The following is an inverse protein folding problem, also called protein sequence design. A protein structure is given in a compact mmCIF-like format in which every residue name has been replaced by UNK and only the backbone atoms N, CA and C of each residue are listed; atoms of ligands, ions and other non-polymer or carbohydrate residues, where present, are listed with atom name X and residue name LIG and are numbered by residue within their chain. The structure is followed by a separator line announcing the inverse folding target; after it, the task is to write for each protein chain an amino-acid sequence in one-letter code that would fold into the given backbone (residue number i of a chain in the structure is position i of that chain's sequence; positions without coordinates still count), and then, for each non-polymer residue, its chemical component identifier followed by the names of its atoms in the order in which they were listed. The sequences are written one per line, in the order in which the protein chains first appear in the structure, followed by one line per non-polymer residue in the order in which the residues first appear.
data_IF_243551917585
#
_entry.id   IF_243551917585
#
_cell.length_a   1.000
_cell.length_b   1.000
_cell.length_c   1.000
_cell.angle_alpha   90.00
_cell.angle_beta   90.00
_cell.angle_gamma   90.00
#
_symmetry.space_group_name_H-M   'P 1'
#
loop_
_entity.id
_entity.type
_entity.pdbx_description
1 polymer ?
#
# COMPACT_ATOMS: atom_id res chain seq x y z
N UNK A 1 46.23 -62.53 -42.35
CA UNK A 1 46.16 -61.41 -43.07
C UNK A 1 46.04 -60.01 -42.28
N UNK A 2 46.91 -59.27 -42.54
CA UNK A 2 47.96 -58.13 -41.73
C UNK A 2 46.63 -57.34 -40.34
N UNK A 3 47.34 -56.99 -39.66
CA UNK A 3 48.44 -55.87 -38.70
C UNK A 3 47.27 -54.85 -38.53
N UNK A 4 47.14 -54.40 -37.43
CA UNK A 4 47.32 -53.46 -36.49
C UNK A 4 46.58 -52.90 -36.18
N UNK A 5 46.49 -52.81 -34.33
CA UNK A 5 47.34 -51.60 -33.38
C UNK A 5 46.43 -50.45 -33.47
N UNK A 6 45.72 -50.14 -32.18
CA UNK A 6 46.41 -49.03 -31.30
C UNK A 6 45.43 -48.87 -30.28
N UNK A 7 46.31 -48.76 -28.73
CA UNK A 7 45.39 -48.40 -27.80
C UNK A 7 45.34 -46.34 -27.94
N UNK A 8 44.04 -46.71 -27.28
CA UNK A 8 44.21 -44.91 -26.66
C UNK A 8 43.21 -44.77 -25.59
N UNK A 9 43.41 -44.74 -24.50
CA UNK A 9 43.08 -44.22 -23.08
C UNK A 9 41.73 -42.52 -23.70
N UNK A 10 40.49 -42.57 -23.02
CA UNK A 10 39.82 -41.41 -22.83
C UNK A 10 38.94 -41.68 -21.60
N UNK A 11 38.96 -40.86 -20.30
CA UNK A 11 38.37 -40.18 -19.73
C UNK A 11 36.51 -40.74 -19.27
N UNK A 12 36.60 -40.78 -18.11
CA UNK A 12 35.22 -40.49 -17.64
C UNK A 12 34.60 -39.21 -17.58
N UNK A 13 33.33 -38.74 -18.07
CA UNK A 13 32.99 -37.34 -17.54
C UNK A 13 32.04 -37.85 -16.90
N UNK A 14 31.89 -37.23 -15.54
CA UNK A 14 30.64 -37.30 -14.65
C UNK A 14 29.82 -35.88 -14.67
N UNK A 15 28.62 -36.00 -15.53
CA UNK A 15 27.87 -35.04 -15.94
C UNK A 15 27.23 -34.43 -14.36
N UNK A 16 28.10 -33.71 -13.65
CA UNK A 16 26.82 -33.08 -12.39
C UNK A 16 25.72 -32.30 -13.07
N UNK A 17 24.76 -32.56 -12.65
CA UNK A 17 23.20 -32.23 -13.00
C UNK A 17 23.24 -30.83 -11.51
N UNK A 18 23.26 -30.09 -12.13
CA UNK A 18 23.25 -28.83 -11.74
C UNK A 18 21.85 -28.48 -11.44
N UNK A 19 21.08 -28.70 -10.46
CA UNK A 19 19.55 -28.38 -10.09
C UNK A 19 19.96 -26.81 -9.94
N UNK A 20 18.85 -25.61 -10.99
CA UNK A 20 19.15 -24.84 -10.88
C UNK A 20 17.94 -24.61 -9.78
N UNK A 21 17.97 -23.82 -8.48
CA UNK A 21 17.00 -23.82 -7.46
C UNK A 21 16.15 -22.82 -8.17
N UNK A 22 15.01 -23.11 -8.15
CA UNK A 22 13.95 -22.46 -8.51
C UNK A 22 13.81 -21.27 -7.97
N UNK A 23 14.01 -19.90 -9.15
CA UNK A 23 13.88 -18.30 -8.17
C UNK A 23 13.09 -18.43 -7.20
N UNK A 24 13.06 -18.69 -6.19
CA UNK A 24 11.99 -18.34 -4.75
C UNK A 24 12.08 -16.21 -5.16
N UNK A 25 10.84 -15.79 -5.78
CA UNK A 25 11.00 -14.63 -5.86
C UNK A 25 11.38 -14.17 -5.28
N UNK A 26 12.50 -13.23 -4.32
CA UNK A 26 12.59 -12.46 -2.94
C UNK A 26 11.84 -11.22 -3.11
N UNK A 27 10.93 -10.99 -1.74
CA UNK A 27 10.52 -9.78 -1.80
C UNK A 27 11.03 -8.35 -2.09
N UNK A 28 11.93 -8.53 -1.90
CA UNK A 28 12.97 -7.44 -3.01
C UNK A 28 12.47 -6.71 -3.96
N UNK A 29 11.90 -7.11 -5.05
CA UNK A 29 11.26 -6.93 -6.54
C UNK A 29 9.79 -6.01 -6.32
N UNK A 30 9.14 -6.15 -5.00
CA UNK A 30 7.96 -6.37 -4.54
C UNK A 30 8.05 -4.41 -4.76
N UNK A 31 9.20 -3.79 -4.13
CA UNK A 31 8.62 -2.03 -4.10
C UNK A 31 9.29 -1.53 -5.51
N UNK A 32 10.67 -2.23 -6.36
CA UNK A 32 10.55 -1.41 -7.47
C UNK A 32 10.24 -1.07 -8.38
N UNK A 33 10.64 0.36 -8.47
CA UNK A 33 9.39 1.11 -9.39
C UNK A 33 8.86 1.53 -8.61
N UNK A 34 8.15 1.62 -7.83
CA UNK A 34 6.78 2.18 -7.00
C UNK A 34 7.80 3.38 -6.17
N UNK A 35 6.83 4.78 -5.89
CA UNK A 35 7.39 5.57 -5.60
C UNK A 35 6.35 6.55 -4.89
N UNK A 36 5.23 6.11 -5.40
CA UNK A 36 3.86 6.28 -4.24
C UNK A 36 2.41 5.34 -4.19
N UNK A 37 2.52 5.58 -2.80
CA UNK A 37 1.13 4.42 -2.90
C UNK A 37 0.25 5.12 -1.85
N UNK A 38 -1.03 5.48 -2.56
CA UNK A 38 -2.24 6.39 -1.49
C UNK A 38 -3.44 5.13 -1.78
N UNK A 39 -3.63 5.00 -0.24
CA UNK A 39 -4.90 3.88 0.28
C UNK A 39 -6.51 4.67 0.60
N UNK A 40 -6.94 3.85 -0.34
CA UNK A 40 -8.64 4.79 0.35
C UNK A 40 -9.51 3.65 0.58
N UNK A 41 -9.97 4.14 1.34
CA UNK A 41 -10.76 3.08 2.97
C UNK A 41 -11.74 3.80 3.12
N UNK A 42 -12.66 3.19 4.09
CA UNK A 42 -13.35 3.49 5.19
C UNK A 42 -12.76 3.08 6.32
N UNK A 43 -12.55 4.29 7.91
CA UNK A 43 -12.48 3.80 8.83
C UNK A 43 -12.27 2.30 9.51
N UNK A 44 -13.78 2.05 9.26
CA UNK A 44 -14.33 0.31 9.59
C UNK A 44 -13.22 -0.83 8.96
N UNK A 45 -12.20 -0.20 8.16
CA UNK A 45 -11.41 -1.10 7.18
C UNK A 45 -9.94 -0.77 8.48
N UNK A 46 -9.06 -1.89 8.98
CA UNK A 46 -7.93 -1.81 9.29
C UNK A 46 -6.94 -2.15 8.02
N UNK A 47 -5.86 -0.92 7.79
CA UNK A 47 -5.31 -0.77 6.56
C UNK A 47 -3.86 -1.42 7.49
N UNK A 48 -3.01 -2.09 6.93
CA UNK A 48 -1.75 -2.87 6.90
C UNK A 48 -1.02 -2.52 6.23
N UNK A 49 -0.41 -0.92 6.74
CA UNK A 49 0.94 -0.39 5.54
C UNK A 49 1.77 -1.60 5.44
N UNK A 50 2.46 -1.69 4.30
CA UNK A 50 3.63 -2.31 3.62
C UNK A 50 4.57 -2.87 4.99
N UNK A 51 4.82 -4.05 5.27
CA UNK A 51 6.08 -4.61 6.34
C UNK A 51 7.55 -3.85 5.64
N UNK A 52 8.35 -2.98 6.26
CA UNK A 52 9.38 -2.27 6.11
C UNK A 52 9.97 -2.48 7.24
N UNK A 53 11.35 -2.77 7.42
CA UNK A 53 12.13 -3.21 8.26
C UNK A 53 12.32 -1.50 9.11
N UNK A 54 12.23 -0.90 10.11
CA UNK A 54 12.33 0.41 10.95
C UNK A 54 11.00 1.38 10.24
N UNK A 55 9.71 0.74 9.90
CA UNK A 55 8.93 1.86 9.35
C UNK A 55 9.10 2.55 7.67
N UNK A 56 10.33 2.78 7.10
CA UNK A 56 10.59 3.68 6.26
C UNK A 56 10.42 2.82 4.91
N UNK A 57 9.08 3.14 4.29
CA UNK A 57 8.88 2.94 2.67
C UNK A 57 9.51 3.17 1.84
N UNK A 58 10.22 2.42 1.09
CA UNK A 58 11.28 2.89 -0.54
C UNK A 58 10.07 4.12 -1.19
N UNK A 59 9.10 4.31 -0.59
CA UNK A 59 7.72 5.06 -1.33
C UNK A 59 7.08 6.01 -0.56
N UNK A 60 6.18 7.08 -0.97
CA UNK A 60 5.56 7.59 0.09
C UNK A 60 4.33 7.38 0.20
N UNK A 61 4.12 6.84 1.22
CA UNK A 61 2.35 6.55 1.65
C UNK A 61 1.56 7.46 2.30
N UNK A 62 -0.14 7.61 1.99
CA UNK A 62 -0.56 7.97 2.09
C UNK A 62 -2.08 7.21 2.21
N UNK A 63 -2.54 7.60 3.59
CA UNK A 63 -3.73 6.62 3.81
C UNK A 63 -4.82 8.05 3.94
N UNK A 64 -5.95 7.70 3.21
CA UNK A 64 -7.52 8.90 3.11
C UNK A 64 -8.29 7.99 3.51
N UNK A 65 -9.04 8.48 4.39
CA UNK A 65 -10.00 8.05 5.23
C UNK A 65 -11.61 8.46 4.42
N UNK A 66 -11.95 8.29 3.58
CA UNK A 66 -13.30 8.91 3.18
C UNK A 66 -14.31 9.07 3.33
N UNK A 67 -14.71 8.94 4.72
CA UNK A 67 -15.71 8.72 5.57
C UNK A 67 -15.32 9.67 6.83
N UNK A 68 -14.09 9.90 7.01
CA UNK A 68 -13.30 10.79 7.76
C UNK A 68 -14.03 12.05 8.33
N UNK A 69 -15.37 12.50 7.78
CA UNK A 69 -15.95 13.77 7.68
C UNK A 69 -16.41 13.46 9.42
N UNK A 70 -17.40 12.21 9.03
CA UNK A 70 -18.04 11.80 10.22
C UNK A 70 -17.13 11.74 11.72
N UNK A 71 -16.00 11.09 11.53
CA UNK A 71 -15.43 11.32 13.06
C UNK A 71 -14.49 12.58 13.68
N UNK A 72 -14.48 13.51 12.59
CA UNK A 72 -13.97 14.98 12.61
C UNK A 72 -15.20 14.79 13.37
N UNK A 73 -16.39 15.57 12.90
CA UNK A 73 -17.31 16.10 14.03
C UNK A 73 -17.49 15.05 14.96
N UNK A 74 -16.94 14.14 15.55
CA UNK A 74 -17.15 13.58 17.14
C UNK A 74 -16.19 13.96 17.58
N UNK A 75 -14.92 14.59 17.12
CA UNK A 75 -14.25 14.82 17.71
C UNK A 75 -14.33 16.11 17.34
N UNK A 76 -15.06 16.90 16.63
CA UNK A 76 -14.77 18.45 17.26
C UNK A 76 -16.01 18.84 18.16
N UNK A 77 -16.73 17.77 18.62
CA UNK A 77 -18.11 17.96 19.04
C UNK A 77 -17.77 17.27 20.58
N UNK A 78 -16.54 16.60 20.52
CA UNK A 78 -16.10 16.23 22.21
C UNK A 78 -16.19 16.65 23.22
N UNK A 79 -16.77 16.48 23.91
CA UNK A 79 -17.43 17.14 25.13
C UNK A 79 -18.22 18.59 25.73
N UNK A 80 -19.06 18.65 24.57
CA UNK A 80 -19.55 19.89 24.37
C UNK A 80 -20.55 19.26 25.02
N UNK A 81 -21.05 20.41 26.34
CA UNK A 81 -22.49 20.44 26.54
C UNK A 81 -23.62 20.65 25.47
N UNK A 82 -24.96 19.67 25.94
CA UNK A 82 -25.88 20.21 25.24
C UNK A 82 -26.96 21.34 24.81
N UNK A 83 -26.96 21.83 26.00
CA UNK A 83 -27.66 23.23 26.31
C UNK A 83 -26.91 24.02 25.11
N UNK A 84 -27.57 24.93 24.59
CA UNK A 84 -27.19 25.63 23.60
C UNK A 84 -26.03 26.96 24.26
N UNK A 85 -26.91 27.45 25.53
CA UNK A 85 -25.36 28.29 25.85
C UNK A 85 -24.13 27.53 26.88
N UNK A 86 -24.50 26.39 27.01
CA UNK A 86 -22.88 26.03 27.17
C UNK A 86 -22.38 25.41 26.32
N UNK A 87 -23.04 24.94 25.27
CA UNK A 87 -22.28 25.00 23.69
C UNK A 87 -21.70 25.87 23.29
N UNK A 88 -21.92 27.15 23.27
CA UNK A 88 -21.28 28.58 22.68
C UNK A 88 -20.03 28.78 23.56
N UNK A 89 -20.50 28.74 24.93
CA UNK A 89 -19.09 29.21 25.79
C UNK A 89 -18.28 27.82 25.82
N UNK A 90 -18.53 26.92 25.92
CA UNK A 90 -17.60 25.69 25.48
C UNK A 90 -16.64 25.99 23.91
N UNK A 91 -17.44 25.96 22.96
CA UNK A 91 -16.95 26.25 21.96
C UNK A 91 -16.27 27.50 21.75
N UNK A 92 -16.69 28.93 22.32
CA UNK A 92 -15.59 29.85 22.54
C UNK A 92 -14.25 30.08 22.87
N UNK A 93 -14.23 29.04 24.32
CA UNK A 93 -13.23 28.58 24.88
C UNK A 93 -12.12 27.38 24.16
N UNK A 94 -12.69 26.74 23.43
CA UNK A 94 -12.31 25.61 23.10
C UNK A 94 -12.10 26.13 21.09
N UNK A 95 -11.89 26.74 20.81
CA UNK A 95 -11.84 27.13 19.30
C UNK A 95 -10.74 26.74 18.57
N UNK A 96 -9.94 27.38 19.64
CA UNK A 96 -8.22 27.67 18.71
C UNK A 96 -7.73 25.97 18.83
N UNK A 97 -8.06 24.86 20.10
CA UNK A 97 -7.29 23.92 20.26
C UNK A 97 -7.98 23.04 19.44
N UNK A 98 -9.49 23.38 18.77
CA UNK A 98 -10.30 22.58 18.13
C UNK A 98 -9.69 22.73 16.40
N UNK A 99 -9.78 23.85 16.05
CA UNK A 99 -9.11 24.75 14.68
C UNK A 99 -7.72 23.70 14.68
N UNK A 100 -6.64 23.58 15.60
CA UNK A 100 -5.63 22.98 15.37
C UNK A 100 -5.53 21.52 15.31
N UNK A 101 -6.48 21.00 15.85
CA UNK A 101 -6.88 19.74 15.58
C UNK A 101 -7.61 18.91 14.78
N UNK A 102 -8.33 19.63 13.98
CA UNK A 102 -8.86 19.40 13.34
C UNK A 102 -8.82 20.05 11.70
N UNK A 103 -8.23 20.79 11.51
CA UNK A 103 -7.88 21.75 10.22
C UNK A 103 -7.42 20.04 9.35
N UNK A 104 -6.11 19.86 10.12
CA UNK A 104 -5.45 18.91 8.96
C UNK A 104 -6.00 17.32 8.76
N UNK A 105 -6.99 17.18 10.02
CA UNK A 105 -8.07 16.07 9.48
C UNK A 105 -8.75 16.45 7.98
N UNK A 106 -9.44 17.64 8.42
CA UNK A 106 -10.08 17.93 7.27
C UNK A 106 -9.66 18.32 5.98
N UNK A 107 -8.20 18.78 5.73
CA UNK A 107 -7.37 18.89 4.51
C UNK A 107 -7.48 17.49 4.22
N UNK A 108 -6.86 16.61 5.10
CA UNK A 108 -6.65 15.02 4.13
C UNK A 108 -7.77 14.79 3.42
N UNK A 109 -8.97 14.79 4.63
CA UNK A 109 -10.24 13.94 4.11
C UNK A 109 -10.96 14.61 3.02
N UNK A 110 -10.59 15.88 2.41
CA UNK A 110 -11.16 16.88 1.36
C UNK A 110 -9.94 16.32 0.13
N UNK A 111 -8.65 16.42 0.44
CA UNK A 111 -7.63 15.56 -0.61
C UNK A 111 -8.48 14.39 -0.79
N UNK A 112 -8.40 13.23 -0.13
CA UNK A 112 -8.80 11.91 -0.40
C UNK A 112 -9.92 11.89 -0.97
N UNK A 113 -11.36 12.70 -1.22
CA UNK A 113 -12.22 12.66 -1.70
C UNK A 113 -11.92 12.98 -3.06
N UNK A 114 -11.02 14.07 -3.29
CA UNK A 114 -10.82 14.88 -4.40
C UNK A 114 -10.19 13.49 -5.45
N UNK A 115 -8.97 13.22 -4.85
CA UNK A 115 -8.10 12.01 -5.12
C UNK A 115 -9.13 10.89 -6.13
N UNK A 116 -10.06 10.04 -4.90
CA UNK A 116 -10.85 9.32 -4.94
C UNK A 116 -11.76 9.35 -6.77
N UNK A 117 -12.32 10.77 -6.12
CA UNK A 117 -13.01 11.48 -7.39
C UNK A 117 -12.06 11.08 -8.95
N UNK A 118 -11.05 11.70 -9.11
CA UNK A 118 -9.74 12.18 -10.23
C UNK A 118 -9.56 10.43 -10.34
N UNK A 119 -9.51 9.45 -9.69
CA UNK A 119 -9.07 7.98 -10.11
C UNK A 119 -10.23 7.12 -10.49
N UNK A 120 -11.44 7.92 -10.46
CA UNK A 120 -12.76 7.38 -10.39
C UNK A 120 -12.72 5.93 -9.79
N UNK A 121 -12.54 6.14 -8.09
CA UNK A 121 -12.31 5.18 -7.31
C UNK A 121 -14.41 4.81 -7.11
N UNK A 122 -14.87 3.76 -7.30
CA UNK A 122 -16.12 3.35 -6.75
C UNK A 122 -16.24 2.29 -5.89
N UNK A 123 -14.96 1.39 -5.92
CA UNK A 123 -14.76 0.33 -4.46
C UNK A 123 -14.07 0.94 -3.59
N UNK A 124 -14.12 0.36 -2.34
CA UNK A 124 -13.30 0.65 -1.38
C UNK A 124 -13.02 -0.95 -0.76
N UNK A 125 -12.01 -1.61 -0.36
CA UNK A 125 -10.71 -0.38 -0.22
C UNK A 125 -9.91 -0.79 -1.68
N UNK A 126 -9.36 0.07 -1.92
CA UNK A 126 -8.95 0.81 -2.93
C UNK A 126 -7.55 1.35 -2.97
N UNK A 127 -6.08 0.56 -3.62
CA UNK A 127 -4.78 0.98 -3.65
C UNK A 127 -4.37 1.46 -4.89
N UNK A 128 -3.80 3.21 -4.69
CA UNK A 128 -3.16 3.80 -5.92
C UNK A 128 -1.28 3.78 -5.86
N UNK A 129 -1.63 2.76 -6.86
CA UNK A 129 0.25 3.25 -6.57
C UNK A 129 0.41 4.13 -8.24
N UNK A 130 1.41 4.91 -7.53
CA UNK A 130 2.14 6.09 -8.92
C UNK A 130 0.86 6.92 -9.14
N UNK A 131 -0.17 7.09 -8.76
CA UNK A 131 -1.09 7.91 -9.23
C UNK A 131 -1.68 7.26 -10.88
N UNK A 132 -1.61 6.08 -10.97
CA UNK A 132 -1.72 5.36 -12.43
C UNK A 132 -2.25 4.26 -12.01
N UNK A 133 -1.93 3.80 -11.39
CA UNK A 133 -3.11 2.12 -10.92
C UNK A 133 -3.61 1.70 -9.73
N UNK A 134 -4.77 1.11 -10.44
CA UNK A 134 -5.77 1.47 -9.24
C UNK A 134 -6.01 -0.05 -8.89
N UNK A 135 -5.43 -0.80 -7.60
CA UNK A 135 -5.93 -2.31 -6.99
C UNK A 135 -7.29 -2.13 -5.79
N UNK A 136 -8.09 -2.95 -6.08
CA UNK A 136 -9.24 -2.69 -5.36
C UNK A 136 -9.14 -3.93 -4.34
N UNK A 137 -9.77 -3.65 -3.04
CA UNK A 137 -9.97 -5.55 -2.55
C UNK A 137 -8.98 -5.98 -1.54
N UNK A 138 -8.10 -5.22 -1.16
CA UNK A 138 -6.53 -5.31 -0.47
C UNK A 138 -6.59 -3.84 0.35
N UNK A 139 -6.65 -4.35 1.70
CA UNK A 139 -6.26 -3.38 3.32
C UNK A 139 -4.97 -3.41 3.36
N UNK A 140 -4.05 -4.20 2.81
CA UNK A 140 -2.79 -4.85 2.35
C UNK A 140 -1.68 -4.15 1.49
N UNK A 141 -1.02 -3.16 1.87
CA UNK A 141 -0.60 -2.28 1.07
C UNK A 141 0.71 -3.89 0.13
N UNK A 142 1.35 -4.76 0.98
CA UNK A 142 2.20 -5.69 -0.25
C UNK A 142 1.41 -6.64 -1.10
N UNK A 143 0.38 -7.01 -0.34
CA UNK A 143 -0.75 -7.82 -1.20
C UNK A 143 -0.95 -7.07 -2.36
N UNK A 144 -1.72 -5.23 -2.20
CA UNK A 144 -2.24 -4.72 -3.57
C UNK A 144 -0.75 -4.56 -4.46
N UNK A 145 0.40 -4.43 -4.69
CA UNK A 145 1.57 -4.30 -4.90
C UNK A 145 1.62 -5.96 -5.47
N UNK A 146 1.72 -6.79 -5.12
CA UNK A 146 2.03 -8.21 -5.46
C UNK A 146 0.75 -8.48 -6.75
N UNK A 147 -0.45 -8.47 -6.40
CA UNK A 147 -1.51 -8.31 -7.23
C UNK A 147 -0.81 -7.61 -8.63
N UNK A 148 -1.08 -5.96 -8.15
CA UNK A 148 -0.41 -5.57 -9.40
C UNK A 148 0.67 -5.84 -10.23
N UNK A 149 1.85 -6.52 -9.67
CA UNK A 149 3.05 -7.07 -10.38
C UNK A 149 2.62 -8.76 -11.18
N UNK A 150 1.76 -9.44 -10.79
CA UNK A 150 1.14 -10.00 -11.63
C UNK A 150 0.56 -10.41 -12.25
N UNK A 151 -0.75 -9.26 -12.28
CA UNK A 151 -1.39 -8.74 -13.36
C UNK A 151 -0.66 -8.15 -14.35
N UNK A 152 0.99 -7.57 -14.45
CA UNK A 152 1.23 -6.95 -15.38
C UNK A 152 2.53 -8.06 -16.18
N UNK A 153 2.68 -9.07 -15.66
CA UNK A 153 3.36 -10.23 -16.12
C UNK A 153 2.90 -10.56 -17.17
N UNK A 154 3.13 -10.97 -18.64
CA UNK A 154 2.79 -11.72 -19.14
C UNK A 154 2.39 -12.76 -19.14
N UNK A 155 1.14 -13.46 -19.41
CA UNK A 155 1.18 -14.77 -19.18
C UNK A 155 1.90 -15.68 -20.71
N UNK A 156 3.04 -16.12 -19.44
CA UNK A 156 3.55 -17.50 -20.17
C UNK A 156 3.21 -17.72 -22.05
#
# INVERSE_FOLDING_TARGET
MRIHQHRRFVFVALALALALPAGAQTPQNLHAGVTRVEVFANMAMSVTPASAPDYRHPYQLSIYRLDAMNQIRDIASAGMPRDEAGARRWLAANEARIRRQVQPMVASAVNGILLARRYRIDRLPAVVVNQRYVVYGHTDVDQALAALRMSRQPGR
#
